data_IF_433788300648
#
_entry.id   IF_433788300648
#
_cell.length_a   1.000
_cell.length_b   1.000
_cell.length_c   1.000
_cell.angle_alpha   90.00
_cell.angle_beta   90.00
_cell.angle_gamma   90.00
#
_symmetry.space_group_name_H-M   'P 1'
#
loop_
_entity.id
_entity.type
_entity.pdbx_description
1 polymer ?
#
# COMPACT_ATOMS: atom_id res chain seq x y z
N UNK A 1 14.51 -29.49 0.64
CA UNK A 1 13.37 -28.87 1.23
C UNK A 1 14.09 -28.26 2.67
N UNK A 2 14.04 -26.87 2.71
CA UNK A 2 14.08 -26.92 3.94
C UNK A 2 13.20 -26.84 5.00
N UNK A 3 13.12 -27.41 6.43
CA UNK A 3 12.22 -27.92 7.36
C UNK A 3 12.07 -27.11 7.73
N UNK A 4 10.29 -26.76 7.51
CA UNK A 4 9.83 -25.73 8.50
C UNK A 4 9.48 -26.36 9.79
N UNK A 5 10.25 -26.26 10.68
CA UNK A 5 10.24 -26.33 12.33
C UNK A 5 8.94 -25.69 12.66
N UNK A 6 7.86 -25.70 12.95
CA UNK A 6 6.68 -25.05 13.79
C UNK A 6 7.42 -24.79 15.19
N UNK A 7 7.27 -23.82 15.37
CA UNK A 7 7.74 -23.59 17.07
C UNK A 7 6.53 -23.26 18.08
N UNK A 8 6.08 -25.38 18.10
CA UNK A 8 5.49 -25.73 18.90
C UNK A 8 5.65 -25.36 20.35
N UNK A 9 6.86 -24.38 20.91
CA UNK A 9 6.91 -24.46 22.11
C UNK A 9 5.86 -23.38 22.99
N UNK A 10 5.51 -22.02 21.91
CA UNK A 10 5.62 -20.98 22.28
C UNK A 10 4.20 -20.93 22.79
N UNK A 11 3.37 -22.03 22.49
CA UNK A 11 1.63 -22.72 23.03
C UNK A 11 1.77 -23.30 24.34
N UNK A 12 1.64 -22.74 25.40
CA UNK A 12 1.60 -23.70 26.87
C UNK A 12 0.34 -25.09 26.69
N UNK A 13 0.85 -26.46 27.11
CA UNK A 13 0.30 -27.15 27.16
C UNK A 13 -1.25 -27.37 28.04
N UNK A 14 -2.28 -26.72 27.38
CA UNK A 14 -3.64 -27.08 27.87
C UNK A 14 -4.32 -25.58 27.79
N UNK A 15 -3.43 -24.72 27.32
CA UNK A 15 -4.29 -23.36 27.13
C UNK A 15 -5.01 -23.53 25.99
N UNK A 16 -5.94 -22.42 26.17
CA UNK A 16 -7.03 -22.63 25.35
C UNK A 16 -6.87 -21.04 24.54
N UNK A 17 -5.87 -20.12 24.88
CA UNK A 17 -5.22 -19.36 24.13
C UNK A 17 -4.40 -18.92 23.58
N UNK A 18 -4.70 -19.94 22.41
CA UNK A 18 -3.32 -20.14 21.19
C UNK A 18 -3.01 -18.38 20.65
N UNK A 19 -4.01 -17.63 20.74
CA UNK A 19 -3.25 -16.68 19.86
C UNK A 19 -2.31 -15.45 21.11
N UNK A 20 -3.08 -15.62 22.05
CA UNK A 20 -2.53 -15.06 23.21
C UNK A 20 -0.80 -15.11 23.53
N UNK A 21 -0.99 -16.67 23.40
CA UNK A 21 0.26 -17.47 23.62
C UNK A 21 0.86 -17.62 22.36
N UNK A 22 0.79 -16.81 21.17
CA UNK A 22 1.35 -16.91 20.32
C UNK A 22 2.32 -15.80 20.07
N UNK A 23 1.22 -14.10 21.00
CA UNK A 23 1.71 -12.66 20.69
C UNK A 23 2.94 -12.97 21.36
N UNK A 24 2.50 -13.51 22.74
CA UNK A 24 3.87 -13.15 23.74
C UNK A 24 5.14 -14.06 23.78
N UNK A 25 4.73 -14.83 22.84
CA UNK A 25 6.54 -15.47 22.17
C UNK A 25 6.84 -14.56 21.03
N UNK A 26 6.37 -13.53 21.03
CA UNK A 26 6.84 -12.90 19.86
C UNK A 26 7.21 -11.27 20.90
N UNK A 27 6.85 -11.35 22.09
CA UNK A 27 7.25 -10.55 23.01
C UNK A 27 6.62 -9.46 23.11
N UNK A 28 4.82 -9.52 22.61
CA UNK A 28 4.11 -8.82 23.40
C UNK A 28 3.83 -8.79 24.49
N UNK A 29 3.79 -7.58 24.71
CA UNK A 29 3.24 -7.56 26.59
C UNK A 29 1.71 -7.97 26.69
N UNK A 30 1.42 -9.00 28.12
CA UNK A 30 0.02 -9.50 28.23
C UNK A 30 -0.93 -8.18 28.23
N UNK A 31 -1.03 -7.33 28.88
CA UNK A 31 -2.05 -6.16 28.91
C UNK A 31 -2.17 -5.68 27.37
N UNK A 32 -1.21 -5.52 26.58
CA UNK A 32 -1.30 -5.51 25.19
C UNK A 32 -1.61 -6.12 23.91
N UNK A 33 -2.36 -7.63 24.29
CA UNK A 33 -2.84 -8.47 23.35
C UNK A 33 -4.36 -8.11 23.24
N UNK A 34 -5.30 -7.67 23.93
CA UNK A 34 -6.46 -7.28 24.01
C UNK A 34 -6.65 -6.34 22.91
N UNK A 35 -5.86 -5.45 23.04
CA UNK A 35 -5.75 -4.14 21.80
C UNK A 35 -5.00 -4.66 20.84
N UNK A 36 -4.61 -5.82 20.85
CA UNK A 36 -3.85 -6.41 19.61
C UNK A 36 -4.60 -7.09 18.44
N UNK A 37 -5.94 -7.72 19.18
CA UNK A 37 -6.43 -9.18 18.68
C UNK A 37 -7.94 -8.21 18.42
N UNK A 38 -8.34 -6.98 19.42
CA UNK A 38 -9.64 -6.34 19.08
C UNK A 38 -9.23 -4.69 18.61
N UNK A 39 -8.52 -4.37 18.00
CA UNK A 39 -8.03 -3.30 17.22
C UNK A 39 -9.56 -2.36 17.62
N UNK A 40 -9.43 -1.13 18.31
CA UNK A 40 -10.99 -0.72 17.94
C UNK A 40 -10.33 0.16 16.76
N UNK A 41 -12.01 -0.22 16.32
CA UNK A 41 -12.10 0.31 14.96
C UNK A 41 -11.81 2.01 14.79
N UNK A 42 -11.80 2.67 15.39
CA UNK A 42 -12.02 4.04 14.92
C UNK A 42 -10.40 4.38 16.19
N UNK A 43 -9.23 4.41 15.79
CA UNK A 43 -8.35 5.37 16.71
C UNK A 43 -8.16 6.17 15.72
N UNK A 44 -7.43 6.85 16.78
CA UNK A 44 -6.05 8.37 15.85
C UNK A 44 -4.83 7.94 15.42
N UNK A 45 -5.18 6.90 14.94
CA UNK A 45 -4.00 5.77 14.55
C UNK A 45 -4.31 5.94 12.77
N UNK A 46 -5.76 5.86 12.64
CA UNK A 46 -6.14 5.03 11.56
C UNK A 46 -5.97 6.56 10.79
N UNK A 47 -6.26 7.93 11.40
CA UNK A 47 -6.16 9.09 10.61
C UNK A 47 -5.34 8.78 9.44
N UNK A 48 -5.44 9.49 8.35
CA UNK A 48 -4.15 9.77 7.12
C UNK A 48 -3.73 11.04 6.98
N UNK A 49 -4.05 12.02 8.10
CA UNK A 49 -3.86 13.35 8.16
C UNK A 49 -2.20 12.80 8.95
N UNK A 50 -1.77 11.97 9.62
CA UNK A 50 -0.77 11.35 10.64
C UNK A 50 0.48 11.13 9.68
N UNK A 51 0.12 10.28 8.41
CA UNK A 51 1.09 10.26 7.02
C UNK A 51 1.71 11.78 6.55
N UNK A 52 3.35 11.51 6.56
CA UNK A 52 3.88 12.10 5.97
C UNK A 52 4.10 13.07 4.95
N UNK A 53 3.90 14.30 4.77
CA UNK A 53 3.72 14.72 3.68
C UNK A 53 2.19 14.35 2.64
N UNK A 54 1.04 14.07 3.53
CA UNK A 54 -0.32 13.35 2.76
C UNK A 54 -1.14 14.61 1.97
N UNK A 55 -0.73 15.80 3.22
CA UNK A 55 -1.76 17.21 2.63
C UNK A 55 -1.14 18.03 1.21
N UNK A 56 0.42 17.80 1.36
CA UNK A 56 0.96 18.27 0.43
C UNK A 56 0.57 17.18 -1.27
N UNK A 57 0.53 15.86 -1.03
CA UNK A 57 0.77 15.05 -2.24
C UNK A 57 -0.84 15.44 -2.79
N UNK A 58 -1.89 15.04 -1.98
CA UNK A 58 -3.28 15.17 -2.00
C UNK A 58 -3.83 16.75 -2.46
N UNK A 59 -3.28 17.33 -2.03
CA UNK A 59 -3.46 18.74 -2.77
C UNK A 59 -2.80 18.72 -4.48
N UNK A 60 -1.07 18.40 -4.44
CA UNK A 60 -0.64 18.26 -5.89
C UNK A 60 -1.54 17.41 -6.63
N UNK A 61 -1.65 16.14 -6.48
CA UNK A 61 -2.84 15.29 -7.33
C UNK A 61 -4.35 16.17 -7.88
N UNK A 62 -4.44 16.86 -6.52
CA UNK A 62 -6.04 17.24 -7.09
C UNK A 62 -5.85 17.98 -7.88
N UNK A 63 -4.89 19.30 -7.92
CA UNK A 63 -4.75 20.12 -8.70
C UNK A 63 -4.54 19.64 -9.98
N UNK A 64 -3.14 18.78 -10.15
CA UNK A 64 -2.88 18.31 -11.11
C UNK A 64 -3.89 17.53 -12.14
N UNK A 65 -5.34 16.67 -11.27
CA UNK A 65 -6.41 16.15 -12.35
C UNK A 65 -7.55 17.06 -12.04
N UNK A 66 -7.62 18.21 -11.26
CA UNK A 66 -8.78 19.54 -11.86
C UNK A 66 -8.07 20.57 -13.08
N UNK A 67 -6.86 20.75 -13.13
CA UNK A 67 -6.82 22.11 -13.70
C UNK A 67 -6.50 21.40 -15.34
N UNK A 68 -6.34 20.02 -15.88
CA UNK A 68 -5.51 19.39 -17.11
C UNK A 68 -6.65 18.67 -17.55
N UNK A 69 -7.32 19.28 -18.39
CA UNK A 69 -7.93 17.80 -19.44
C UNK A 69 -7.29 16.74 -20.07
N UNK A 70 -8.03 15.49 -19.85
CA UNK A 70 -7.29 14.56 -20.37
C UNK A 70 -5.56 14.11 -19.77
N UNK A 71 -5.82 14.42 -18.48
CA UNK A 71 -4.20 13.90 -17.64
C UNK A 71 -4.05 12.72 -17.98
N UNK A 72 -2.79 11.88 -18.50
CA UNK A 72 -2.49 10.84 -17.82
C UNK A 72 -1.91 10.48 -16.61
N UNK A 73 -2.59 9.22 -16.23
CA UNK A 73 -2.00 9.01 -15.15
C UNK A 73 -2.10 7.16 -14.96
N UNK A 74 -1.16 6.75 -14.40
CA UNK A 74 -0.29 5.68 -14.71
C UNK A 74 -0.67 4.97 -12.79
N UNK A 75 -1.37 4.11 -12.89
CA UNK A 75 -1.56 3.60 -11.46
C UNK A 75 -1.04 2.08 -11.54
N UNK A 76 -0.17 1.81 -10.64
CA UNK A 76 0.85 0.53 -10.32
C UNK A 76 0.66 -0.30 -9.37
N UNK A 77 -0.77 -1.17 -9.52
CA UNK A 77 -0.83 -2.15 -8.69
C UNK A 77 0.44 -3.15 -8.16
N UNK A 78 -0.03 -3.47 -6.82
CA UNK A 78 1.43 -4.25 -6.29
C UNK A 78 0.60 -5.97 -6.05
N UNK A 79 1.83 -6.88 -6.98
CA UNK A 79 1.05 -8.27 -7.40
C UNK A 79 0.10 -8.95 -6.10
N UNK A 80 -0.54 -8.76 -4.92
CA UNK A 80 -1.25 -9.61 -4.06
C UNK A 80 -2.50 -8.79 -3.91
N UNK A 81 -3.09 -9.26 -2.93
CA UNK A 81 -4.25 -9.24 -2.78
C UNK A 81 -4.47 -7.88 -2.22
N UNK A 82 -3.84 -7.08 -1.77
CA UNK A 82 -4.54 -5.47 -0.96
C UNK A 82 -3.67 -4.87 -1.78
N UNK A 83 -2.83 -5.15 -2.82
CA UNK A 83 -2.23 -3.88 -4.14
C UNK A 83 -2.93 -4.27 -4.94
N UNK A 84 -3.54 -5.29 -5.52
CA UNK A 84 -4.86 -5.12 -6.01
C UNK A 84 -6.64 -4.78 -5.88
N UNK A 85 -7.00 -4.99 -4.73
CA UNK A 85 -7.78 -4.35 -3.70
C UNK A 85 -7.74 -2.27 -4.42
N UNK A 86 -6.37 -2.22 -3.24
CA UNK A 86 -6.42 -0.76 -3.04
C UNK A 86 -6.74 0.03 -4.37
N UNK A 87 -5.62 -0.85 -5.35
CA UNK A 87 -5.67 -0.28 -6.73
C UNK A 87 -6.85 0.28 -7.57
N UNK A 88 -7.92 -1.19 -7.17
CA UNK A 88 -8.79 -0.94 -8.31
C UNK A 88 -9.95 0.14 -7.27
N UNK A 89 -9.82 -0.11 -6.10
CA UNK A 89 -10.80 1.48 -5.54
C UNK A 89 -9.58 2.71 -5.75
N UNK A 90 -8.70 2.80 -6.06
CA UNK A 90 -7.91 4.06 -6.37
C UNK A 90 -8.68 4.30 -7.78
N UNK A 91 -8.46 3.67 -8.56
CA UNK A 91 -9.22 3.54 -10.33
C UNK A 91 -10.52 4.22 -10.01
N UNK A 92 -11.06 3.36 -9.75
CA UNK A 92 -12.71 3.49 -9.43
C UNK A 92 -12.88 4.36 -9.07
N UNK A 93 -12.01 5.45 -8.13
CA UNK A 93 -12.29 6.66 -7.67
C UNK A 93 -12.14 7.82 -8.50
N UNK A 94 -10.96 7.74 -8.77
CA UNK A 94 -10.59 8.32 -10.15
C UNK A 94 -11.54 8.29 -10.98
N UNK A 95 -11.27 7.29 -12.13
CA UNK A 95 -12.63 7.47 -12.80
C UNK A 95 -13.93 8.03 -12.45
N UNK A 96 -14.94 8.12 -11.64
CA UNK A 96 -15.91 8.58 -11.17
C UNK A 96 -15.69 10.13 -10.65
N UNK A 97 -14.53 10.71 -10.29
CA UNK A 97 -13.97 12.25 -9.99
C UNK A 97 -13.58 12.59 -10.49
N UNK A 98 -13.06 12.18 -11.52
CA UNK A 98 -12.00 12.97 -12.65
C UNK A 98 -12.53 12.22 -14.13
N UNK A 99 -13.58 12.74 -14.42
CA UNK A 99 -13.59 11.39 -15.99
C UNK A 99 -13.04 11.91 -17.13
N UNK A 100 -12.52 12.96 -17.12
CA UNK A 100 -11.47 13.62 -17.94
C UNK A 100 -9.74 13.24 -17.97
N UNK A 101 -9.40 12.59 -17.04
CA UNK A 101 -8.53 11.91 -16.79
C UNK A 101 -8.32 10.38 -17.77
N UNK A 102 -6.89 10.05 -18.37
CA UNK A 102 -7.00 9.20 -18.85
C UNK A 102 -5.88 8.18 -17.85
N UNK A 103 -6.70 7.30 -17.58
CA UNK A 103 -6.51 5.94 -16.70
C UNK A 103 -5.66 4.82 -17.65
N UNK A 104 -5.04 4.16 -17.03
CA UNK A 104 -4.53 3.07 -17.20
C UNK A 104 -3.28 2.73 -16.05
N UNK A 105 -3.07 1.21 -16.44
CA UNK A 105 -2.19 0.16 -15.52
C UNK A 105 -1.20 -1.00 -16.19
N UNK A 106 -0.38 -1.23 -15.53
CA UNK A 106 -0.11 -2.54 -15.78
C UNK A 106 0.38 -3.35 -15.05
N UNK A 107 -0.17 -4.83 -15.01
CA UNK A 107 0.70 -5.82 -14.12
C UNK A 107 1.81 -6.17 -14.08
N UNK A 108 2.24 -6.13 -12.90
CA UNK A 108 3.48 -7.47 -12.80
C UNK A 108 3.93 -8.89 -13.33
N UNK A 109 4.59 -9.34 -13.84
CA UNK A 109 4.88 -10.57 -14.62
C UNK A 109 5.41 -10.93 -13.45
N UNK A 110 4.86 -11.85 -12.93
CA UNK A 110 5.32 -13.20 -11.86
C UNK A 110 4.86 -12.39 -10.57
N UNK A 111 5.87 -12.18 -9.67
CA UNK A 111 5.80 -12.19 -8.31
C UNK A 111 6.47 -11.40 -8.02
N UNK A 112 7.28 -10.28 -8.60
CA UNK A 112 8.13 -9.51 -8.29
C UNK A 112 6.94 -7.83 -7.76
N UNK A 113 7.80 -7.36 -7.11
CA UNK A 113 7.00 -5.76 -6.17
C UNK A 113 7.70 -5.05 -6.58
N UNK A 114 7.17 -4.06 -6.39
CA UNK A 114 7.84 -2.23 -5.94
C UNK A 114 7.53 -1.40 -7.51
N UNK A 115 7.86 -0.84 -7.77
CA UNK A 115 8.07 0.24 -8.81
C UNK A 115 9.08 -0.51 -9.89
N UNK A 116 7.90 -0.41 -11.10
CA UNK A 116 8.70 -0.72 -12.42
C UNK A 116 8.73 -0.01 -13.40
N UNK A 117 9.70 1.54 -13.31
CA UNK A 117 9.63 2.90 -14.24
C UNK A 117 9.53 2.50 -15.87
N UNK A 118 10.15 1.32 -16.48
CA UNK A 118 9.86 0.97 -17.70
C UNK A 118 8.19 0.91 -17.64
N UNK A 119 7.14 0.32 -17.18
CA UNK A 119 5.69 0.68 -17.06
C UNK A 119 5.22 2.12 -16.97
N UNK A 120 5.61 2.95 -16.79
CA UNK A 120 5.02 3.93 -17.00
C UNK A 120 5.88 4.98 -18.11
N UNK A 121 4.85 5.53 -19.09
CA UNK A 121 4.70 5.82 -20.08
C UNK A 121 5.36 7.12 -20.35
N UNK A 122 6.18 8.15 -21.41
CA UNK A 122 6.43 9.19 -21.35
C UNK A 122 5.42 10.44 -21.28
N UNK A 123 3.73 10.38 -21.53
CA UNK A 123 2.83 10.46 -21.46
C UNK A 123 2.03 10.87 -20.39
N UNK A 124 2.79 10.04 -18.94
CA UNK A 124 2.10 9.90 -17.79
C UNK A 124 2.25 11.42 -17.02
N UNK A 125 1.71 11.76 -16.76
CA UNK A 125 2.04 12.95 -15.61
C UNK A 125 2.06 12.64 -14.44
N UNK A 126 0.97 11.54 -13.84
CA UNK A 126 0.71 11.68 -12.28
C UNK A 126 1.28 10.16 -12.36
N UNK A 127 1.63 9.38 -10.85
CA UNK A 127 2.00 7.92 -10.95
C UNK A 127 1.77 7.95 -9.65
N UNK A 128 0.49 6.91 -9.65
CA UNK A 128 0.22 6.11 -8.25
C UNK A 128 0.57 4.64 -7.97
N UNK A 129 1.22 4.30 -7.00
CA UNK A 129 1.52 3.04 -6.41
C UNK A 129 1.15 2.78 -5.28
N UNK A 130 -0.17 1.94 -5.27
CA UNK A 130 -0.99 1.65 -3.86
C UNK A 130 0.07 0.52 -3.47
N UNK A 131 0.16 0.72 -2.22
CA UNK A 131 0.52 -0.76 -0.92
C UNK A 131 1.78 -1.01 -1.70
N UNK A 132 2.94 -0.45 -2.59
CA UNK A 132 4.22 -0.56 -2.26
C UNK A 132 5.00 0.29 -2.65
N UNK A 133 6.58 0.04 -3.17
CA UNK A 133 7.26 0.93 -3.50
C UNK A 133 8.15 2.11 -2.29
N UNK A 134 7.53 2.19 -1.26
CA UNK A 134 8.05 2.95 -0.12
C UNK A 134 9.86 2.62 -0.10
N UNK A 135 10.11 1.83 -0.45
CA UNK A 135 11.69 1.37 -0.14
C UNK A 135 12.49 1.06 -1.70
N UNK A 136 11.44 2.05 -2.43
CA UNK A 136 12.25 1.92 -3.87
C UNK A 136 13.12 3.39 -4.04
N UNK A 137 13.68 3.60 -3.54
CA UNK A 137 14.84 4.87 -3.61
C UNK A 137 14.66 5.32 -5.03
N UNK A 138 16.00 4.38 -5.75
CA UNK A 138 15.89 4.57 -6.95
C UNK A 138 15.47 5.05 -8.45
N UNK A 139 13.93 4.05 -8.13
CA UNK A 139 13.21 3.56 -8.96
C UNK A 139 11.80 5.17 -8.63
N UNK A 140 12.38 5.53 -7.54
CA UNK A 140 11.57 7.03 -7.30
C UNK A 140 12.26 7.93 -7.75
N UNK A 141 13.98 8.10 -7.62
CA UNK A 141 14.53 8.96 -8.29
C UNK A 141 14.54 8.79 -9.64
N UNK A 142 14.14 7.65 -10.39
CA UNK A 142 13.98 7.63 -11.76
C UNK A 142 12.79 8.26 -12.43
N UNK A 143 11.90 7.86 -11.91
CA UNK A 143 10.63 8.78 -11.75
C UNK A 143 10.78 10.15 -11.72
N UNK A 144 11.28 10.80 -11.05
CA UNK A 144 11.20 11.89 -10.95
C UNK A 144 12.03 12.91 -11.71
N UNK A 145 13.40 12.05 -11.91
CA UNK A 145 13.76 12.57 -13.13
C UNK A 145 13.90 12.81 -14.23
N UNK A 146 12.05 12.09 -15.11
CA UNK A 146 11.61 12.02 -15.56
C UNK A 146 10.49 13.03 -15.93
N UNK A 147 10.65 13.27 -14.44
CA UNK A 147 8.99 14.42 -14.76
C UNK A 147 7.91 13.81 -14.01
N UNK A 148 7.88 12.69 -13.52
CA UNK A 148 6.81 12.24 -12.94
C UNK A 148 6.20 12.39 -11.39
#
# INVERSE_FOLDING_TARGET
MKNIRLKTNCIQKGSHDYVGDYLKSLGIAAENIFSFVNMPRKTDKDNPKLLNNVEEAVETAYQMLTKKKDIHVYVQPDPDTDGFTSSAVLISYLNRRFPSAVIHWKLHEGKDHGIVPSFVDDSDELVFIPDAGSNDYNQQKELIAKGK
#
